data_IF_321616126859
#
_entry.id   IF_321616126859
#
_cell.length_a   1.000
_cell.length_b   1.000
_cell.length_c   1.000
_cell.angle_alpha   90.00
_cell.angle_beta   90.00
_cell.angle_gamma   90.00
#
_symmetry.space_group_name_H-M   'P 1'
#
loop_
_entity.id
_entity.type
_entity.pdbx_description
1 polymer ?
#
# COMPACT_ATOMS: atom_id res chain seq x y z
N UNK A 1 -52.13 -20.01 4.31
CA UNK A 1 -51.42 -19.36 3.50
C UNK A 1 -51.72 -17.97 4.26
N UNK A 2 -50.70 -18.02 5.42
CA UNK A 2 -50.62 -16.45 5.92
C UNK A 2 -49.00 -16.44 6.08
N UNK A 3 -48.21 -16.92 6.26
CA UNK A 3 -46.84 -17.17 6.62
C UNK A 3 -45.73 -16.10 5.86
N UNK A 4 -46.13 -16.48 4.04
CA UNK A 4 -45.13 -15.75 3.44
C UNK A 4 -45.47 -14.24 3.11
N UNK A 5 -46.67 -14.11 3.00
CA UNK A 5 -46.80 -12.59 3.64
C UNK A 5 -46.44 -11.57 3.85
N UNK A 6 -46.02 -12.01 5.32
CA UNK A 6 -45.20 -11.10 6.26
C UNK A 6 -43.73 -11.57 5.84
N UNK A 7 -43.20 -12.51 5.87
CA UNK A 7 -41.57 -12.91 5.26
C UNK A 7 -41.73 -11.85 3.79
N UNK A 8 -42.14 -11.55 2.97
CA UNK A 8 -42.20 -10.90 1.85
C UNK A 8 -42.13 -9.17 2.01
N UNK A 9 -42.86 -8.68 2.95
CA UNK A 9 -43.27 -7.66 3.93
C UNK A 9 -41.65 -7.25 4.53
N UNK A 10 -41.33 -8.13 5.08
CA UNK A 10 -40.34 -8.01 6.19
C UNK A 10 -38.55 -7.69 5.30
N UNK A 11 -38.62 -8.74 3.77
CA UNK A 11 -37.87 -8.42 2.88
C UNK A 11 -38.08 -6.79 2.28
N UNK A 12 -38.90 -6.26 2.31
CA UNK A 12 -38.75 -5.28 1.54
C UNK A 12 -38.61 -4.13 2.44
N UNK A 13 -38.92 -4.37 3.59
CA UNK A 13 -38.91 -3.16 4.52
C UNK A 13 -37.35 -3.24 4.62
N UNK A 14 -36.53 -4.27 4.89
CA UNK A 14 -34.92 -4.36 5.13
C UNK A 14 -34.45 -3.52 3.45
N UNK A 15 -34.72 -3.64 2.80
CA UNK A 15 -34.27 -3.27 1.52
C UNK A 15 -34.51 -1.50 1.47
N UNK A 16 -35.45 -1.22 1.87
CA UNK A 16 -35.90 0.53 2.31
C UNK A 16 -35.17 0.81 3.04
N UNK A 17 -34.50 0.51 4.60
CA UNK A 17 -33.60 0.47 5.77
C UNK A 17 -32.12 0.72 5.04
N UNK A 18 -31.75 0.04 4.18
CA UNK A 18 -30.72 -0.35 3.85
C UNK A 18 -30.36 0.74 2.54
N UNK A 19 -31.50 1.32 2.15
CA UNK A 19 -30.79 2.52 1.22
C UNK A 19 -31.18 3.90 1.80
N UNK A 20 -31.35 3.90 3.48
CA UNK A 20 -31.46 4.78 4.05
C UNK A 20 -30.02 5.63 4.73
N UNK A 21 -28.74 4.52 4.24
CA UNK A 21 -27.68 4.69 4.92
C UNK A 21 -27.07 5.79 4.33
N UNK A 22 -26.65 7.07 4.69
CA UNK A 22 -26.46 8.12 4.38
C UNK A 22 -24.96 7.48 3.90
N UNK A 23 -24.74 7.36 2.07
CA UNK A 23 -23.35 6.65 1.79
C UNK A 23 -22.06 8.48 2.34
N UNK A 24 -21.45 8.10 3.56
CA UNK A 24 -20.59 9.42 3.87
C UNK A 24 -19.29 9.69 2.57
N UNK A 25 -19.87 10.33 1.78
CA UNK A 25 -18.99 10.70 0.25
C UNK A 25 -18.01 11.40 1.26
N UNK A 26 -16.32 11.19 1.04
CA UNK A 26 -15.58 12.40 1.24
C UNK A 26 -15.61 13.04 0.09
N UNK A 27 -16.25 14.57 0.35
CA UNK A 27 -16.47 15.55 -0.17
C UNK A 27 -14.93 16.12 -0.90
N UNK A 28 -14.31 15.90 -1.63
CA UNK A 28 -12.62 15.94 -1.89
C UNK A 28 -12.89 17.31 -2.57
N UNK A 29 -12.43 17.57 -1.49
CA UNK A 29 -12.16 19.82 -1.63
C UNK A 29 -11.01 19.84 -2.65
N UNK A 30 -10.98 19.89 -3.52
CA UNK A 30 -10.11 20.42 -5.01
C UNK A 30 -9.30 21.22 -4.35
N UNK A 31 -8.66 21.65 -4.36
CA UNK A 31 -8.13 22.96 -4.08
C UNK A 31 -6.60 23.41 -5.60
N UNK A 32 -7.59 24.26 -6.33
CA UNK A 32 -6.51 24.74 -7.24
C UNK A 32 -5.71 25.57 -6.87
N UNK A 33 -4.63 25.41 -5.76
CA UNK A 33 -4.00 26.58 -6.14
C UNK A 33 -3.33 27.19 -7.28
N UNK A 34 -3.20 27.98 -8.09
CA UNK A 34 -2.48 28.50 -9.28
C UNK A 34 -0.93 28.54 -9.14
N UNK A 35 -0.44 27.16 -8.88
CA UNK A 35 0.84 27.04 -8.79
C UNK A 35 1.03 26.35 -10.33
N UNK A 36 1.88 27.00 -10.75
CA UNK A 36 2.38 26.71 -12.06
C UNK A 36 3.72 25.47 -11.95
N UNK A 37 3.73 24.52 -11.46
CA UNK A 37 4.96 23.67 -11.01
C UNK A 37 4.84 23.08 -12.43
N UNK A 38 5.29 22.75 -13.35
CA UNK A 38 5.26 22.49 -14.54
C UNK A 38 5.53 20.57 -14.28
N UNK A 39 4.87 19.69 -14.25
CA UNK A 39 5.03 18.41 -13.97
C UNK A 39 5.90 17.50 -15.23
N UNK A 40 6.85 17.26 -15.01
CA UNK A 40 7.66 16.69 -15.98
C UNK A 40 6.84 15.54 -16.55
N UNK A 41 7.00 15.26 -18.41
CA UNK A 41 5.74 14.38 -18.66
C UNK A 41 6.57 13.06 -18.50
N UNK A 42 5.12 11.95 -18.10
CA UNK A 42 5.89 10.70 -17.51
C UNK A 42 4.42 10.31 -18.56
N UNK A 43 4.48 9.05 -19.00
CA UNK A 43 3.31 8.24 -19.95
C UNK A 43 3.66 6.56 -19.74
N UNK A 44 3.13 5.83 -18.79
CA UNK A 44 3.02 4.13 -18.92
C UNK A 44 2.27 3.98 -20.07
N UNK A 45 2.73 3.63 -21.22
CA UNK A 45 2.29 2.56 -22.50
C UNK A 45 1.74 1.42 -21.85
N UNK A 46 1.17 1.08 -20.77
CA UNK A 46 0.64 -0.37 -20.63
C UNK A 46 0.42 -0.07 -19.12
N UNK A 47 -0.90 -0.57 -18.60
CA UNK A 47 -0.97 -0.57 -16.85
C UNK A 47 0.15 -1.18 -16.19
N UNK A 48 0.90 -0.23 -14.99
CA UNK A 48 1.99 -0.41 -14.39
C UNK A 48 1.78 -1.95 -13.65
N UNK A 49 2.04 -3.06 -13.18
CA UNK A 49 2.36 -3.48 -12.18
C UNK A 49 2.66 -2.92 -10.97
N UNK A 50 2.08 -3.24 -9.64
CA UNK A 50 2.55 -2.76 -8.33
C UNK A 50 3.14 -3.32 -7.79
N UNK A 51 3.66 -3.39 -6.67
CA UNK A 51 4.15 -3.88 -5.15
C UNK A 51 3.80 -3.00 -4.00
N UNK A 52 2.99 -4.02 -2.80
CA UNK A 52 3.12 -3.07 -1.59
C UNK A 52 4.41 -2.65 -1.10
N UNK A 53 4.71 -1.56 -0.73
CA UNK A 53 5.82 -0.90 0.28
C UNK A 53 5.34 -1.67 1.53
N UNK A 54 6.06 -2.48 1.92
CA UNK A 54 6.37 -3.10 3.67
C UNK A 54 6.00 -2.15 4.93
N UNK A 55 4.78 -2.92 5.59
CA UNK A 55 4.35 -2.39 6.62
C UNK A 55 3.05 -1.12 6.28
N UNK A 56 2.81 -1.50 4.81
CA UNK A 56 1.56 -0.54 4.59
C UNK A 56 0.61 -1.01 3.75
N UNK A 57 -0.41 0.21 3.26
CA UNK A 57 -1.44 -0.24 1.89
C UNK A 57 -1.09 0.66 1.04
N UNK A 58 -0.08 1.24 0.79
CA UNK A 58 0.30 1.93 -0.25
C UNK A 58 0.98 0.67 -1.29
N UNK A 59 0.98 1.31 -2.59
CA UNK A 59 1.59 0.62 -3.86
C UNK A 59 2.79 1.37 -4.42
N UNK A 60 4.05 0.93 -4.93
CA UNK A 60 4.75 1.48 -5.83
C UNK A 60 4.87 0.64 -6.97
N UNK A 61 5.21 1.67 -8.17
CA UNK A 61 5.97 0.99 -9.16
C UNK A 61 7.28 0.44 -9.87
N UNK A 62 7.61 -0.48 -9.43
CA UNK A 62 9.01 -0.58 -9.31
C UNK A 62 9.69 -0.50 -10.67
N UNK A 63 9.56 -0.33 -11.72
CA UNK A 63 10.23 -0.10 -12.86
C UNK A 63 9.96 1.00 -13.53
N UNK A 64 10.25 1.85 -12.94
CA UNK A 64 10.38 3.01 -12.68
C UNK A 64 10.94 4.71 -12.47
N UNK A 65 11.68 5.21 -12.76
CA UNK A 65 12.40 6.26 -12.13
C UNK A 65 11.72 7.24 -11.64
N UNK A 66 10.43 7.32 -12.14
CA UNK A 66 9.60 8.35 -11.10
C UNK A 66 9.09 7.52 -9.81
N UNK A 67 8.81 8.90 -9.01
CA UNK A 67 8.10 8.73 -7.59
C UNK A 67 6.80 8.20 -8.39
N UNK A 68 5.71 7.72 -8.22
CA UNK A 68 4.35 7.48 -8.35
C UNK A 68 3.83 6.23 -6.96
N UNK A 69 2.94 6.47 -6.39
CA UNK A 69 2.32 5.74 -5.46
C UNK A 69 0.54 5.78 -5.41
N UNK A 70 0.09 4.56 -5.55
CA UNK A 70 -0.79 4.20 -5.15
C UNK A 70 -1.66 4.00 -4.09
N UNK A 71 -2.68 4.50 -3.44
CA UNK A 71 -3.16 5.05 -2.04
C UNK A 71 -4.19 5.21 -1.85
N UNK A 72 -4.89 4.59 -0.88
CA UNK A 72 -6.74 4.58 -1.15
C UNK A 72 -7.70 4.67 -2.63
N UNK A 73 -7.05 4.83 -3.62
CA UNK A 73 -7.61 5.01 -4.74
C UNK A 73 -7.25 5.56 -5.70
N UNK A 74 -6.60 6.62 -5.03
CA UNK A 74 -5.92 7.85 -6.15
C UNK A 74 -4.08 7.24 -6.42
N UNK A 75 -4.09 7.71 -7.36
CA UNK A 75 -2.44 7.86 -7.59
C UNK A 75 -1.83 8.90 -7.17
N UNK A 76 -0.72 9.05 -5.96
CA UNK A 76 0.12 10.18 -5.96
C UNK A 76 1.55 10.31 -6.66
N UNK A 77 1.83 11.25 -7.17
CA UNK A 77 3.59 11.92 -7.30
C UNK A 77 3.68 12.74 -6.66
N UNK A 78 4.72 12.93 -5.73
CA UNK A 78 5.30 13.66 -5.23
C UNK A 78 6.82 14.21 -6.76
N UNK A 79 6.54 15.64 -6.62
CA UNK A 79 7.74 16.46 -7.22
C UNK A 79 7.82 18.01 -6.70
N UNK A 80 9.04 17.66 -6.59
CA UNK A 80 9.60 18.87 -5.44
C UNK A 80 9.29 18.98 -4.15
N UNK A 81 8.52 20.31 -3.86
CA UNK A 81 7.83 20.85 -2.38
C UNK A 81 6.03 20.20 -2.88
N UNK A 82 5.80 19.52 -3.99
CA UNK A 82 4.40 19.67 -4.19
C UNK A 82 4.17 18.17 -3.90
N UNK A 83 2.72 17.58 -3.87
CA UNK A 83 2.20 16.64 -4.45
C UNK A 83 0.94 16.67 -5.48
N UNK A 84 1.15 15.72 -6.50
CA UNK A 84 0.04 15.93 -7.84
C UNK A 84 -0.94 14.81 -7.25
N UNK A 85 -1.58 14.18 -7.51
CA UNK A 85 -3.10 13.53 -7.47
C UNK A 85 -4.07 13.00 -8.61
N UNK A 86 -3.87 12.38 -8.95
CA UNK A 86 -4.85 11.88 -10.34
C UNK A 86 -5.62 10.37 -9.78
N UNK A 87 -6.64 10.31 -10.30
CA UNK A 87 -7.64 9.10 -10.76
C UNK A 87 -6.90 7.69 -10.93
N UNK A 88 -5.99 8.14 -12.10
CA UNK A 88 -5.55 7.10 -13.39
C UNK A 88 -3.55 7.74 -12.89
N UNK A 89 -3.44 6.36 -13.63
CA UNK A 89 -1.76 6.51 -13.63
C UNK A 89 -0.94 7.49 -14.38
N UNK A 90 -2.14 7.65 -15.17
CA UNK A 90 -1.42 8.46 -16.81
C UNK A 90 -1.84 9.92 -16.05
N UNK A 91 -2.65 10.17 -15.00
CA UNK A 91 -2.87 11.77 -15.24
C UNK A 91 -4.50 11.91 -15.77
N UNK A 92 -5.14 12.80 -15.78
CA UNK A 92 -4.25 14.04 -15.58
C UNK A 92 -4.13 14.47 -13.86
N UNK A 93 -3.04 14.93 -14.29
CA UNK A 93 -2.36 15.06 -12.69
C UNK A 93 -2.93 16.62 -12.16
N UNK A 94 -3.05 16.80 -10.58
CA UNK A 94 -3.91 17.89 -10.12
C UNK A 94 -2.81 18.02 -8.64
N UNK A 95 -2.65 19.11 -8.57
CA UNK A 95 -2.00 19.37 -6.94
C UNK A 95 -2.94 19.34 -6.28
N UNK A 96 -1.80 18.93 -5.37
CA UNK A 96 -3.30 18.26 -3.75
C UNK A 96 -2.37 18.57 -2.91
N UNK A 97 -2.59 19.54 -1.59
CA UNK A 97 -2.04 20.00 -0.97
C UNK A 97 -2.85 19.21 0.85
N UNK A 98 -3.63 18.16 0.55
CA UNK A 98 -4.02 17.42 1.65
C UNK A 98 -3.81 16.03 1.25
N UNK A 99 -2.39 15.79 1.46
CA UNK A 99 -1.94 14.39 1.32
C UNK A 99 -1.74 13.12 2.76
N UNK A 100 -2.52 12.44 2.80
CA UNK A 100 -2.92 11.13 4.12
C UNK A 100 -1.46 11.00 4.61
N UNK A 101 -1.24 11.47 5.96
CA UNK A 101 -0.49 11.26 6.81
C UNK A 101 1.01 9.94 6.35
N UNK A 102 0.12 9.27 5.89
CA UNK A 102 1.03 7.65 5.41
C UNK A 102 1.49 7.63 4.60
N UNK A 103 1.59 8.58 3.80
CA UNK A 103 2.37 9.15 2.30
C UNK A 103 3.33 10.00 2.84
N UNK A 104 3.51 10.73 4.00
CA UNK A 104 4.76 11.57 4.46
C UNK A 104 5.64 10.58 5.21
N UNK A 105 4.40 9.83 5.88
CA UNK A 105 5.38 8.60 6.78
C UNK A 105 6.23 7.62 5.54
N UNK A 106 6.09 6.98 4.71
CA UNK A 106 6.77 6.19 4.11
C UNK A 106 8.52 6.24 4.00
N UNK A 107 8.79 5.16 4.22
CA UNK A 107 10.14 4.99 4.46
C UNK A 107 11.41 5.28 2.89
N UNK A 108 12.88 6.05 3.25
CA UNK A 108 12.53 7.38 2.77
C UNK A 108 13.05 6.30 1.07
N UNK A 109 13.71 5.15 1.58
CA UNK A 109 14.08 4.26 0.33
C UNK A 109 12.57 3.05 -0.25
N UNK A 110 11.54 3.94 -0.21
CA UNK A 110 10.23 2.76 -0.48
C UNK A 110 10.29 2.32 -1.95
N UNK A 111 10.78 2.93 -2.53
CA UNK A 111 10.92 2.41 -4.13
C UNK A 111 12.09 1.44 -4.03
N UNK A 112 12.81 0.80 -3.61
CA UNK A 112 13.59 0.07 -3.33
C UNK A 112 13.11 -0.98 -2.62
N UNK A 113 12.19 -1.91 -3.69
CA UNK A 113 11.37 -2.98 -2.95
C UNK A 113 12.40 -4.35 -2.82
N UNK A 114 12.65 -5.23 -2.42
CA UNK A 114 13.79 -6.32 -2.46
C UNK A 114 12.74 -7.66 -3.37
N UNK A 115 14.14 -8.16 -4.03
CA UNK A 115 13.54 -9.47 -5.04
C UNK A 115 12.81 -10.46 -3.93
N UNK A 116 11.61 -10.70 -4.42
CA UNK A 116 10.45 -11.40 -3.92
C UNK A 116 9.31 -11.09 -3.51
N UNK A 117 8.86 -10.40 -3.76
CA UNK A 117 7.72 -9.56 -3.52
C UNK A 117 6.86 -9.58 -4.18
N UNK A 118 5.78 -9.48 -3.96
CA UNK A 118 4.45 -10.19 -5.14
C UNK A 118 4.06 -8.49 -5.75
N UNK A 119 4.35 -9.35 -7.45
CA UNK A 119 3.80 -8.28 -8.49
C UNK A 119 2.29 -8.37 -8.62
N UNK A 120 1.53 -7.43 -8.35
CA UNK A 120 0.15 -7.18 -8.34
C UNK A 120 0.06 -6.38 -9.68
N UNK A 121 -1.02 -7.22 -10.73
CA UNK A 121 -1.34 -6.37 -11.66
C UNK A 121 -2.63 -5.20 -11.42
N UNK A 122 -2.45 -4.15 -12.05
CA UNK A 122 -3.45 -2.94 -11.81
C UNK A 122 -4.67 -3.72 -11.96
N UNK A 123 -5.44 -4.30 -12.40
CA UNK A 123 -6.94 -4.70 -12.39
C UNK A 123 -6.94 -5.40 -11.56
N UNK A 124 -6.15 -6.01 -10.44
CA UNK A 124 -6.51 -7.02 -9.21
C UNK A 124 -6.23 -5.46 -8.45
N UNK A 125 -5.33 -5.01 -8.37
CA UNK A 125 -5.22 -3.78 -7.34
C UNK A 125 -6.69 -2.57 -7.36
N UNK A 126 -7.32 -2.77 -8.73
CA UNK A 126 -8.67 -1.89 -8.61
C UNK A 126 -9.38 -2.39 -7.96
N UNK A 127 -9.19 -3.91 -8.28
CA UNK A 127 -10.67 -4.32 -7.71
C UNK A 127 -10.27 -4.79 -6.10
N UNK A 128 -9.37 -5.03 -5.76
CA UNK A 128 -9.52 -5.76 -4.48
C UNK A 128 -8.21 -4.56 -2.81
N UNK A 129 -7.90 -3.82 -3.49
CA UNK A 129 -7.41 -2.81 -2.88
C UNK A 129 -8.37 -2.42 -0.93
N UNK A 130 -9.48 -2.25 -1.29
CA UNK A 130 -10.36 -1.92 -0.32
C UNK A 130 -10.32 -3.38 0.36
N UNK A 131 -10.70 -4.15 0.18
CA UNK A 131 -10.75 -5.09 1.01
C UNK A 131 -9.34 -5.58 1.59
N UNK A 132 -8.61 -5.53 1.06
CA UNK A 132 -7.17 -5.90 1.13
C UNK A 132 -6.73 -4.61 2.68
N UNK A 133 -7.25 -3.34 2.95
CA UNK A 133 -6.58 -2.42 3.83
C UNK A 133 -7.63 -3.01 4.81
N UNK A 134 -8.57 -3.52 4.49
CA UNK A 134 -9.47 -3.78 5.54
C UNK A 134 -9.73 -5.07 6.11
N UNK A 135 -8.96 -5.83 5.69
CA UNK A 135 -8.51 -7.51 5.89
C UNK A 135 -7.23 -7.78 6.50
N UNK A 136 -6.91 -6.18 6.62
CA UNK A 136 -5.29 -6.43 6.94
C UNK A 136 -4.50 -7.56 5.98
N UNK A 137 -4.56 -7.54 4.55
CA UNK A 137 -4.10 -8.71 3.65
C UNK A 137 -2.49 -8.78 4.15
N UNK A 138 -1.92 -7.78 4.23
CA UNK A 138 -0.40 -8.05 3.72
C UNK A 138 0.57 -8.05 4.80
N UNK A 139 -0.12 -7.86 6.40
CA UNK A 139 0.27 -7.51 7.43
C UNK A 139 0.70 -9.20 8.36
N UNK A 140 -0.10 -10.02 7.61
CA UNK A 140 0.25 -11.69 7.74
C UNK A 140 1.66 -12.23 7.42
N UNK A 141 1.89 -11.17 5.76
CA UNK A 141 3.25 -11.82 5.11
C UNK A 141 4.36 -10.87 6.04
N UNK A 142 3.98 -9.78 6.34
CA UNK A 142 5.14 -9.14 7.15
C UNK A 142 5.93 -9.98 8.08
N UNK A 143 5.27 -10.38 9.61
CA UNK A 143 5.21 -11.37 10.20
C UNK A 143 6.10 -12.66 10.04
N UNK A 144 6.23 -13.37 8.93
CA UNK A 144 6.39 -14.26 8.41
C UNK A 144 8.01 -13.87 8.11
N UNK A 145 7.96 -12.63 7.49
CA UNK A 145 9.48 -12.09 6.86
C UNK A 145 10.28 -11.94 8.11
N UNK A 146 9.85 -10.93 8.60
CA UNK A 146 10.65 -10.52 10.47
C UNK A 146 11.05 -11.97 11.24
N UNK A 147 10.04 -12.53 11.18
CA UNK A 147 10.55 -13.85 11.90
C UNK A 147 12.16 -14.53 11.24
N UNK A 148 11.65 -14.34 10.09
CA UNK A 148 12.80 -15.40 9.11
C UNK A 148 14.09 -14.53 9.02
N UNK A 149 14.07 -13.00 9.12
CA UNK A 149 14.95 -12.43 9.51
C UNK A 149 16.09 -12.06 10.86
N UNK A 150 14.50 -12.09 11.57
CA UNK A 150 15.06 -12.61 13.02
C UNK A 150 16.36 -13.81 13.23
N UNK A 151 15.12 -14.86 12.97
CA UNK A 151 15.97 -16.37 13.44
C UNK A 151 17.57 -16.41 12.48
N UNK A 152 17.57 -15.99 11.11
CA UNK A 152 18.72 -15.92 10.52
C UNK A 152 19.91 -14.90 10.94
N UNK A 153 19.63 -14.00 11.55
CA UNK A 153 20.86 -12.66 12.24
C UNK A 153 21.28 -13.99 14.02
N UNK A 154 20.00 -14.28 14.59
CA UNK A 154 20.37 -15.11 15.79
C UNK A 154 21.49 -16.57 15.51
N UNK A 155 21.16 -17.17 14.48
CA UNK A 155 22.21 -18.49 13.81
C UNK A 155 23.51 -17.94 13.52
N UNK A 156 23.86 -16.59 13.19
CA UNK A 156 24.78 -15.98 12.54
C UNK A 156 25.70 -15.06 14.13
N UNK A 157 24.73 -14.78 15.15
CA UNK A 157 25.55 -14.55 16.01
C UNK A 157 26.14 -15.93 16.81
N UNK A 158 25.78 -16.42 17.17
CA UNK A 158 25.82 -17.77 17.95
C UNK A 158 26.81 -18.19 17.03
N UNK A 159 26.93 -18.50 15.66
CA UNK A 159 27.90 -18.71 14.99
C UNK A 159 29.10 -17.99 15.14
N UNK A 160 29.22 -16.57 15.30
CA UNK A 160 30.21 -16.00 16.05
C UNK A 160 30.89 -16.49 17.39
N UNK A 161 29.71 -16.82 18.47
CA UNK A 161 30.19 -16.97 19.50
C UNK A 161 30.94 -18.29 19.95
N UNK A 162 30.50 -19.24 19.07
CA UNK A 162 31.22 -20.68 18.99
C UNK A 162 32.39 -20.35 18.41
N UNK A 163 32.62 -19.77 17.42
CA UNK A 163 34.01 -19.23 16.44
C UNK A 163 34.94 -18.70 17.86
N UNK A 164 34.77 -17.63 19.03
CA UNK A 164 35.24 -17.16 19.94
C UNK A 164 35.71 -17.85 20.66
N UNK A 165 34.93 -19.18 21.26
CA UNK A 165 35.02 -19.50 22.18
C UNK A 165 36.35 -20.61 21.87
N UNK A 166 36.26 -20.94 20.95
CA UNK A 166 36.85 -22.40 20.02
C UNK A 166 38.69 -22.28 20.26
N UNK A 167 38.72 -20.88 20.51
CA UNK A 167 40.59 -20.55 19.92
C UNK A 167 41.35 -20.24 21.12
N UNK A 168 40.53 -20.81 22.62
CA UNK A 168 40.98 -20.59 23.51
C UNK A 168 41.94 -21.79 24.00
N UNK A 169 42.18 -23.18 23.42
CA UNK A 169 42.87 -24.36 23.89
C UNK A 169 43.93 -24.80 22.32
N UNK A 170 45.16 -24.53 22.55
CA UNK A 170 46.32 -24.87 22.07
C UNK A 170 46.75 -24.45 22.40
N UNK A 171 47.52 -24.99 23.88
CA UNK A 171 48.81 -24.50 24.93
C UNK A 171 49.08 -25.31 26.15
N UNK A 172 49.81 -26.31 25.27
CA UNK A 172 49.91 -27.67 26.09
C UNK A 172 51.27 -27.79 25.31
N UNK A 173 52.42 -27.54 25.65
CA UNK A 173 53.77 -28.33 26.12
C UNK A 173 54.76 -27.00 26.66
#
# INVERSE_FOLDING_TARGET
MKKSSLVLLSIVVIFVAFSLFPQAGSAEVNVNVGINVPLPAFVFHAPPPVVVIPGTYAYVVPDVDIDIVFFQGYWYRPYRDHWYRSASYNGPWRVHDRVPGELHSLPPDYRHVPPGHQRIPYGQLKKNWRGWEKEKHWDKHEYKHEEKHENKQGHKEEKREHKKGGKGGHGRN
#
